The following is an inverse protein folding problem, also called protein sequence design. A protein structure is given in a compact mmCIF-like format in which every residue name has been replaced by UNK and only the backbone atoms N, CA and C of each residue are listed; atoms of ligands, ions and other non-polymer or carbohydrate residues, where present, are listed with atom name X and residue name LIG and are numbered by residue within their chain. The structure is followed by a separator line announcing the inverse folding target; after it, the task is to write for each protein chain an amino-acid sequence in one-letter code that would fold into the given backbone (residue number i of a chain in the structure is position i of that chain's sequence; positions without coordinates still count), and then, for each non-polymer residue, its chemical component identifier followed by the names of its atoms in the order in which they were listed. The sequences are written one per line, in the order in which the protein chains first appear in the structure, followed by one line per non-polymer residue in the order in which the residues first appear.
data_IF_459768820319
#
_entry.id   IF_459768820319
#
_cell.length_a   1.000
_cell.length_b   1.000
_cell.length_c   1.000
_cell.angle_alpha   90.00
_cell.angle_beta   90.00
_cell.angle_gamma   90.00
#
_symmetry.space_group_name_H-M   'P 1'
#
loop_
_entity.id
_entity.type
_entity.pdbx_description
1 polymer ?
#
# COMPACT_ATOMS: atom_id res chain seq x y z
N UNK A 1 -21.12 -9.06 -26.19
CA UNK A 1 -20.60 -9.14 -24.63
C UNK A 1 -21.25 -7.59 -24.10
N UNK A 2 -22.32 -7.42 -23.46
CA UNK A 2 -22.79 -6.34 -22.55
C UNK A 2 -22.22 -5.96 -21.55
N UNK A 3 -22.42 -4.61 -21.44
CA UNK A 3 -21.50 -3.75 -20.36
C UNK A 3 -21.40 -4.43 -18.80
N UNK A 4 -22.66 -4.60 -18.74
CA UNK A 4 -23.21 -5.29 -17.32
C UNK A 4 -21.93 -6.56 -16.94
N UNK A 5 -22.07 -7.49 -18.55
CA UNK A 5 -21.23 -8.85 -18.34
C UNK A 5 -20.01 -8.95 -18.01
N UNK A 6 -19.41 -7.77 -19.03
CA UNK A 6 -17.83 -7.20 -19.11
C UNK A 6 -17.74 -6.41 -17.25
N UNK A 7 -18.43 -5.75 -16.52
CA UNK A 7 -18.10 -5.02 -15.23
C UNK A 7 -18.25 -7.07 -14.68
N UNK A 8 -19.40 -7.54 -14.52
CA UNK A 8 -18.83 -8.55 -13.30
C UNK A 8 -18.09 -9.24 -13.85
N UNK A 9 -17.75 -9.72 -14.73
CA UNK A 9 -16.36 -10.59 -15.29
C UNK A 9 -15.24 -10.03 -14.56
N UNK A 10 -14.88 -8.73 -14.77
CA UNK A 10 -13.34 -7.85 -14.30
C UNK A 10 -13.99 -8.01 -12.55
N UNK A 11 -15.03 -7.91 -11.85
CA UNK A 11 -15.28 -7.92 -10.18
C UNK A 11 -14.79 -9.14 -10.08
N UNK A 12 -15.71 -10.69 -11.09
CA UNK A 12 -15.24 -11.50 -10.16
C UNK A 12 -13.27 -12.04 -10.60
N UNK A 13 -13.06 -11.48 -11.47
CA UNK A 13 -11.52 -12.07 -11.38
C UNK A 13 -10.66 -11.54 -10.60
N UNK A 14 -11.37 -10.10 -10.33
CA UNK A 14 -10.51 -9.13 -9.09
C UNK A 14 -10.99 -9.52 -7.52
N UNK A 15 -12.01 -10.79 -7.55
CA UNK A 15 -12.04 -10.89 -6.64
C UNK A 15 -11.90 -12.83 -6.28
N UNK A 16 -11.16 -13.09 -6.92
CA UNK A 16 -10.94 -14.14 -7.25
C UNK A 16 -10.23 -15.13 -6.06
N UNK A 17 -9.96 -15.86 -5.00
CA UNK A 17 -9.22 -16.07 -4.09
C UNK A 17 -8.34 -16.37 -4.71
N UNK A 18 -7.99 -17.15 -5.68
CA UNK A 18 -6.76 -17.97 -6.38
C UNK A 18 -6.33 -16.92 -6.69
N UNK A 19 -6.52 -15.84 -7.82
CA UNK A 19 -6.19 -14.18 -8.15
C UNK A 19 -5.67 -13.68 -7.44
N UNK A 20 -6.40 -13.31 -6.21
CA UNK A 20 -5.98 -12.52 -4.90
C UNK A 20 -5.11 -12.78 -4.02
N UNK A 21 -4.56 -14.43 -3.63
CA UNK A 21 -3.81 -14.94 -3.13
C UNK A 21 -2.51 -15.18 -3.98
N UNK A 22 -2.56 -15.15 -5.72
CA UNK A 22 -1.29 -14.99 -6.16
C UNK A 22 -0.67 -13.42 -6.63
N UNK A 23 -1.39 -13.04 -6.42
CA UNK A 23 -1.36 -10.98 -5.78
C UNK A 23 -0.85 -10.50 -5.08
N UNK A 24 -0.96 -11.40 -3.77
CA UNK A 24 -0.62 -11.25 -2.24
C UNK A 24 0.82 -11.79 -2.16
N UNK A 25 1.09 -13.60 -2.25
CA UNK A 25 2.36 -13.89 -2.59
C UNK A 25 3.37 -13.03 -3.84
N UNK A 26 3.04 -12.60 -4.68
CA UNK A 26 3.53 -11.38 -5.74
C UNK A 26 4.40 -10.54 -4.77
N UNK A 27 3.18 -9.85 -4.22
CA UNK A 27 3.42 -8.51 -3.51
C UNK A 27 4.59 -9.11 -2.19
N UNK A 28 4.26 -9.53 -1.45
CA UNK A 28 5.09 -9.85 -0.22
C UNK A 28 6.25 -10.25 -0.74
N UNK A 29 6.56 -11.23 -1.79
CA UNK A 29 7.73 -11.96 -2.00
C UNK A 29 8.47 -10.66 -3.20
N UNK A 30 7.82 -10.45 -4.29
CA UNK A 30 8.49 -9.65 -5.60
C UNK A 30 8.93 -8.13 -4.59
N UNK A 31 7.62 -7.05 -3.89
CA UNK A 31 8.27 -6.18 -3.92
C UNK A 31 8.79 -6.19 -2.61
N UNK A 32 8.98 -6.83 -1.25
CA UNK A 32 10.14 -7.09 0.15
C UNK A 32 10.94 -6.89 -0.79
N UNK A 33 11.34 -8.24 -1.86
CA UNK A 33 12.55 -8.53 -1.77
C UNK A 33 13.50 -7.66 -3.13
N UNK A 34 12.48 -6.70 -4.06
CA UNK A 34 12.76 -5.14 -5.02
C UNK A 34 12.85 -4.35 -3.82
N UNK A 35 12.38 -3.93 -2.74
CA UNK A 35 12.91 -2.83 -1.62
C UNK A 35 14.12 -3.53 -1.11
N UNK A 36 14.49 -4.58 -0.54
CA UNK A 36 15.80 -4.88 0.19
C UNK A 36 16.95 -5.05 -0.94
N UNK A 37 16.62 -5.50 -1.49
CA UNK A 37 18.08 -5.33 -2.73
C UNK A 37 17.66 -3.96 -3.55
N UNK A 38 16.78 -3.25 -3.56
CA UNK A 38 17.19 -1.66 -4.21
C UNK A 38 17.83 -0.79 -2.33
N UNK A 39 17.82 -0.75 -1.10
CA UNK A 39 18.08 -1.08 -0.16
C UNK A 39 19.70 -1.35 -0.18
N UNK A 40 20.27 -2.54 -0.37
CA UNK A 40 21.81 -3.37 0.11
C UNK A 40 22.26 -2.12 -1.58
N UNK A 41 21.56 -2.57 -2.74
CA UNK A 41 22.50 -1.97 -3.76
C UNK A 41 22.92 -0.03 -3.63
N UNK A 42 21.92 0.40 -2.69
CA UNK A 42 21.68 1.61 -2.45
C UNK A 42 23.39 1.87 -1.69
N UNK A 43 23.52 1.31 -0.72
CA UNK A 43 24.20 1.06 0.62
C UNK A 43 26.17 0.42 -0.45
N UNK A 44 25.96 0.08 -1.56
CA UNK A 44 27.01 0.00 -1.89
C UNK A 44 27.07 1.05 -3.01
N UNK A 45 25.94 1.54 -3.91
CA UNK A 45 26.54 2.09 -4.99
C UNK A 45 26.29 3.28 -4.88
N UNK A 46 25.84 4.28 -3.61
CA UNK A 46 25.44 5.44 -3.74
C UNK A 46 26.56 6.35 -4.22
N UNK A 47 26.55 7.46 -4.98
CA UNK A 47 27.78 7.99 -5.99
C UNK A 47 28.35 9.06 -4.78
N UNK A 48 27.60 9.23 -3.39
CA UNK A 48 28.47 10.04 -2.58
C UNK A 48 29.22 9.21 -1.82
N UNK A 49 29.71 8.11 -1.89
CA UNK A 49 30.41 7.26 -1.41
C UNK A 49 30.31 7.04 0.27
N UNK A 50 28.81 8.05 0.83
CA UNK A 50 28.44 7.41 2.03
C UNK A 50 27.73 6.37 2.52
N UNK A 51 27.02 6.04 1.75
CA UNK A 51 26.33 4.54 1.61
C UNK A 51 24.91 5.33 2.08
N UNK A 52 23.74 4.23 1.22
CA UNK A 52 22.34 4.34 2.39
C UNK A 52 22.39 4.24 3.47
N UNK A 53 21.49 5.18 4.09
CA UNK A 53 21.06 4.49 5.77
C UNK A 53 19.56 5.33 6.05
N UNK A 54 18.57 4.20 6.57
CA UNK A 54 17.63 4.91 6.67
C UNK A 54 17.25 6.15 7.79
N UNK A 55 18.42 6.10 8.91
CA UNK A 55 18.06 7.71 9.56
C UNK A 55 18.63 8.98 8.87
N UNK A 56 19.44 8.59 7.30
CA UNK A 56 19.59 9.88 6.76
C UNK A 56 19.13 10.10 5.59
N UNK A 57 18.44 8.89 5.02
CA UNK A 57 18.24 9.21 3.14
C UNK A 57 16.65 8.50 3.38
N UNK A 58 16.01 9.23 2.60
CA UNK A 58 14.44 8.88 2.49
C UNK A 58 14.43 7.56 1.58
N UNK A 59 13.07 7.03 1.92
CA UNK A 59 12.62 5.60 0.60
C UNK A 59 12.59 6.29 -0.15
N UNK A 60 12.08 7.35 -0.73
CA UNK A 60 11.99 8.20 -2.22
C UNK A 60 13.25 8.42 -2.61
N UNK A 61 14.34 8.60 -1.80
CA UNK A 61 15.52 8.40 -2.38
C UNK A 61 16.11 7.49 -3.14
N UNK A 62 15.42 6.23 -2.96
CA UNK A 62 15.89 4.96 -3.53
C UNK A 62 15.25 5.24 -5.32
N UNK A 63 14.43 6.02 -5.12
CA UNK A 63 14.03 6.27 -6.78
C UNK A 63 14.47 7.05 -7.33
N UNK A 64 16.15 7.73 -6.73
CA UNK A 64 16.69 8.57 -7.40
C UNK A 64 18.31 7.92 -7.52
N UNK A 65 19.02 8.59 -9.32
CA UNK A 65 19.92 8.28 -9.43
C UNK A 65 21.03 9.11 -8.54
N UNK A 66 20.60 10.53 -7.83
CA UNK A 66 21.40 10.77 -6.94
C UNK A 66 21.86 10.08 -5.39
N UNK A 67 21.27 8.92 -5.73
CA UNK A 67 21.28 8.15 -4.29
C UNK A 67 21.33 6.36 -3.99
N UNK A 68 21.39 6.02 -5.28
CA UNK A 68 21.67 4.78 -6.03
C UNK A 68 22.21 4.42 -7.20
N UNK A 69 22.91 3.45 -7.05
CA UNK A 69 23.08 3.16 -8.89
C UNK A 69 21.53 2.88 -9.94
N UNK A 70 20.92 2.03 -9.03
CA UNK A 70 19.87 1.78 -9.84
C UNK A 70 18.32 1.65 -9.30
N UNK A 71 17.86 3.23 -9.33
CA UNK A 71 16.66 3.44 -8.56
C UNK A 71 15.48 2.64 -9.45
N UNK A 72 15.34 2.12 -10.62
CA UNK A 72 14.37 1.67 -11.29
C UNK A 72 13.89 0.88 -10.16
N UNK A 73 14.67 0.03 -9.68
CA UNK A 73 14.56 -1.12 -8.89
C UNK A 73 13.10 -0.82 -8.22
N UNK A 74 13.30 0.26 -7.05
CA UNK A 74 12.10 0.95 -6.25
C UNK A 74 10.75 1.25 -6.92
N UNK A 75 11.36 1.79 -8.23
CA UNK A 75 10.42 2.18 -9.13
C UNK A 75 9.29 1.80 -9.94
N UNK A 76 10.03 0.27 -10.01
CA UNK A 76 9.03 -0.78 -10.22
C UNK A 76 8.51 -1.61 -9.31
N UNK A 77 9.03 -1.81 -7.91
CA UNK A 77 8.46 -2.53 -6.69
C UNK A 77 7.49 -1.18 -6.37
N UNK A 78 7.20 0.07 -6.69
CA UNK A 78 6.31 0.97 -6.53
C UNK A 78 5.01 0.51 -7.43
N UNK A 79 5.52 0.44 -8.54
CA UNK A 79 4.49 0.23 -9.34
C UNK A 79 3.69 -1.01 -9.83
N UNK A 80 4.78 -2.44 -9.46
CA UNK A 80 3.98 -3.86 -9.54
C UNK A 80 3.48 -3.84 -7.59
N UNK A 81 4.12 -3.63 -6.67
CA UNK A 81 3.05 -3.48 -5.53
C UNK A 81 1.69 -2.92 -5.59
N UNK A 82 1.38 -1.28 -6.42
CA UNK A 82 0.54 -0.37 -6.66
C UNK A 82 -0.73 -1.27 -7.43
N UNK A 83 -0.22 -2.21 -8.36
CA UNK A 83 -0.92 -2.76 -9.30
C UNK A 83 -1.25 -4.14 -8.64
N UNK A 84 -0.59 -4.59 -7.78
CA UNK A 84 -1.07 -6.04 -6.99
C UNK A 84 -1.73 -5.95 -5.96
N UNK A 85 -1.80 -4.67 -5.48
CA UNK A 85 -2.45 -4.03 -4.11
C UNK A 85 -4.04 -4.00 -4.42
N UNK A 86 -4.48 -4.09 -5.91
CA UNK A 86 -5.54 -3.45 -6.54
C UNK A 86 -6.85 -4.66 -6.24
N UNK A 87 -6.80 -5.96 -6.66
CA UNK A 87 -7.21 -7.30 -6.76
C UNK A 87 -7.69 -7.25 -4.66
N UNK A 88 -6.27 -7.61 -4.02
CA UNK A 88 -6.41 -7.52 -2.86
C UNK A 88 -7.12 -6.17 -1.88
N UNK A 89 -7.49 -5.47 -2.80
CA UNK A 89 -8.32 -4.28 -1.65
C UNK A 89 -10.23 -4.21 -2.08
N UNK A 90 -10.43 -5.07 -3.55
CA UNK A 90 -11.69 -5.21 -3.85
C UNK A 90 -11.77 -6.73 -2.95
N UNK A 91 -10.99 -7.67 -3.07
CA UNK A 91 -11.27 -8.97 -2.03
C UNK A 91 -11.64 -8.67 -0.59
N UNK A 92 -11.13 -7.98 -0.13
CA UNK A 92 -10.94 -7.06 1.44
C UNK A 92 -12.46 -6.41 1.59
N UNK A 93 -13.21 -5.83 0.63
CA UNK A 93 -14.32 -5.39 0.85
C UNK A 93 -15.55 -6.36 0.74
N UNK A 94 -14.78 -7.55 -0.36
CA UNK A 94 -16.28 -8.75 -0.26
C UNK A 94 -16.23 -9.35 1.12
N UNK A 95 -14.83 -9.69 1.40
CA UNK A 95 -14.95 -10.31 2.58
C UNK A 95 -15.44 -10.13 3.88
N UNK A 96 -14.97 -8.08 4.23
CA UNK A 96 -15.51 -7.46 5.00
C UNK A 96 -16.94 -7.29 5.27
N UNK A 97 -17.40 -7.40 4.14
CA UNK A 97 -18.92 -6.72 3.67
C UNK A 97 -19.81 -7.97 2.94
N UNK A 98 -19.95 -9.11 3.10
CA UNK A 98 -20.55 -10.07 2.91
C UNK A 98 -21.98 -9.51 2.24
N UNK A 99 -22.65 -10.04 0.80
CA UNK A 99 -23.72 -10.02 0.88
C UNK A 99 -24.69 -10.52 1.83
N UNK A 100 -25.80 -9.42 2.12
CA UNK A 100 -26.78 -9.63 3.03
C UNK A 100 -26.15 -9.42 4.40
N UNK A 101 -25.11 -8.50 4.64
CA UNK A 101 -24.86 -7.76 5.98
C UNK A 101 -25.86 -6.84 5.93
N UNK A 102 -26.80 -6.84 6.99
CA UNK A 102 -28.44 -5.99 7.86
C UNK A 102 -27.20 -4.61 7.98
N UNK A 103 -26.13 -4.51 8.57
CA UNK A 103 -25.94 -3.79 8.88
C UNK A 103 -25.37 -2.12 7.88
N UNK A 104 -25.97 -1.25 7.48
CA UNK A 104 -25.94 -0.28 6.57
C UNK A 104 -24.29 0.17 6.61
N UNK A 105 -23.83 0.70 8.00
CA UNK A 105 -22.50 1.17 8.51
C UNK A 105 -21.61 -0.20 7.94
N UNK A 106 -21.53 -1.61 8.34
CA UNK A 106 -20.41 -2.21 7.97
C UNK A 106 -20.53 -1.88 6.08
N UNK A 107 -20.97 -1.97 5.70
CA UNK A 107 -21.23 -1.84 4.04
C UNK A 107 -20.73 -0.75 3.79
N UNK A 108 -21.10 0.60 4.19
CA UNK A 108 -20.51 1.93 3.82
C UNK A 108 -18.68 1.88 4.14
N UNK A 109 -18.38 1.50 5.35
CA UNK A 109 -17.21 1.55 6.02
C UNK A 109 -16.34 0.31 5.09
N UNK A 110 -16.88 -0.51 4.80
CA UNK A 110 -16.19 -1.18 3.48
C UNK A 110 -15.70 -1.12 2.86
N UNK A 111 -16.61 -0.53 1.55
CA UNK A 111 -16.75 0.28 0.49
C UNK A 111 -16.03 1.60 0.53
N UNK A 112 -16.23 2.38 1.67
CA UNK A 112 -15.19 3.17 1.90
C UNK A 112 -13.68 3.09 2.43
N UNK A 113 -13.34 1.84 3.24
CA UNK A 113 -11.81 1.68 2.92
C UNK A 113 -11.53 1.09 1.73
N UNK A 114 -12.00 0.48 0.68
CA UNK A 114 -12.10 -0.22 -0.74
C UNK A 114 -11.58 0.86 -1.49
N UNK A 115 -12.23 2.03 -1.34
CA UNK A 115 -12.20 3.53 -1.86
C UNK A 115 -10.88 4.28 -1.96
N UNK A 116 -10.64 4.45 -0.76
CA UNK A 116 -9.30 5.11 -0.35
C UNK A 116 -8.52 4.08 -0.82
N UNK A 117 -8.32 2.55 -0.25
CA UNK A 117 -7.01 1.80 -0.54
C UNK A 117 -6.93 1.69 -1.90
N UNK A 118 -8.26 1.82 -2.62
CA UNK A 118 -7.67 1.58 -4.39
C UNK A 118 -7.50 3.31 -4.68
N UNK A 119 -7.33 4.36 -3.98
CA UNK A 119 -6.69 5.16 -4.60
C UNK A 119 -5.15 5.36 -4.21
N UNK A 120 -4.51 4.87 -2.84
CA UNK A 120 -3.42 4.23 -1.99
C UNK A 120 -2.40 3.62 -3.29
N UNK A 121 -3.52 2.68 -4.22
CA UNK A 121 -2.67 1.67 -4.46
C UNK A 121 -2.53 2.21 -5.96
N UNK A 122 -3.65 3.05 -6.46
CA UNK A 122 -2.94 4.11 -7.64
C UNK A 122 -2.19 4.99 -7.42
N UNK A 123 -2.57 5.57 -6.27
CA UNK A 123 -1.02 6.82 -5.66
C UNK A 123 0.42 6.10 -5.92
N UNK A 124 0.55 4.73 -5.30
CA UNK A 124 1.55 3.58 -5.47
C UNK A 124 2.61 3.53 -7.08
N UNK A 125 0.91 3.35 -7.96
CA UNK A 125 1.82 2.83 -9.03
C UNK A 125 2.06 4.39 -9.82
N UNK A 126 1.68 5.49 -9.04
CA UNK A 126 2.54 6.85 -9.52
C UNK A 126 3.49 7.65 -9.51
N UNK A 127 3.75 6.59 -7.70
CA UNK A 127 4.98 6.88 -7.03
C UNK A 127 6.26 6.32 -7.62
N UNK A 128 5.71 5.22 -8.94
CA UNK A 128 6.78 4.43 -9.19
C UNK A 128 7.18 4.90 -10.75
N UNK A 129 6.02 6.20 -11.34
CA UNK A 129 5.97 6.60 -12.37
C UNK A 129 6.71 7.78 -12.51
N UNK A 130 6.40 8.49 -11.58
CA UNK A 130 6.81 10.00 -11.03
C UNK A 130 8.07 9.82 -9.82
N UNK A 131 8.78 9.23 -10.46
CA UNK A 131 9.93 8.85 -9.41
C UNK A 131 10.65 10.53 -9.09
N UNK A 132 11.21 10.26 -8.09
CA UNK A 132 12.23 11.58 -7.61
C UNK A 132 12.73 12.14 -8.86
N UNK A 133 13.70 11.71 -9.80
CA UNK A 133 13.94 11.58 -10.83
C UNK A 133 13.40 12.37 -12.27
N UNK A 134 11.81 11.80 -12.29
CA UNK A 134 11.12 12.15 -13.19
C UNK A 134 9.75 12.74 -12.82
N UNK A 135 9.39 13.54 -11.32
CA UNK A 135 8.57 13.95 -11.11
C UNK A 135 8.72 15.61 -11.07
N UNK A 136 7.96 15.87 -11.89
CA UNK A 136 7.97 17.67 -12.63
C UNK A 136 7.17 18.83 -11.09
N UNK A 137 7.49 19.72 -11.61
CA UNK A 137 6.46 20.68 -10.24
C UNK A 137 5.22 21.19 -10.62
N UNK A 138 4.50 21.24 -9.41
CA UNK A 138 3.36 21.50 -9.77
C UNK A 138 3.35 23.11 -8.95
N UNK A 139 3.24 23.59 -10.01
CA UNK A 139 3.66 25.39 -9.23
C UNK A 139 2.15 25.99 -8.47
N UNK A 140 1.10 25.71 -8.83
CA UNK A 140 0.01 25.96 -8.00
C UNK A 140 -0.31 24.96 -6.95
N UNK A 141 0.51 23.74 -6.17
CA UNK A 141 0.18 23.58 -5.50
C UNK A 141 1.58 23.38 -4.84
N UNK A 142 2.60 24.13 -5.20
CA UNK A 142 4.18 24.25 -4.46
C UNK A 142 4.59 23.02 -3.87
N UNK A 143 4.18 22.05 -4.92
CA UNK A 143 5.09 20.69 -4.70
C UNK A 143 4.88 20.19 -5.97
N UNK A 144 5.31 18.76 -6.21
CA UNK A 144 5.82 17.71 -7.05
C UNK A 144 5.45 16.39 -7.13
N UNK A 145 4.67 16.19 -8.20
CA UNK A 145 4.28 14.81 -8.54
C UNK A 145 4.63 13.86 -7.77
N UNK A 146 6.10 13.81 -7.45
CA UNK A 146 6.29 12.22 -6.73
C UNK A 146 5.78 12.68 -4.81
N UNK A 147 5.72 13.72 -4.80
CA UNK A 147 5.61 14.05 -3.40
C UNK A 147 3.78 14.41 -3.45
N UNK A 148 3.02 14.75 -3.89
CA UNK A 148 1.86 14.36 -4.02
C UNK A 148 1.26 12.57 -4.26
N UNK A 149 1.47 12.27 -4.96
CA UNK A 149 1.20 10.88 -5.15
C UNK A 149 2.04 9.76 -4.10
N UNK A 150 3.03 10.24 -3.26
CA UNK A 150 3.31 9.62 -2.18
C UNK A 150 2.22 9.94 -1.24
N UNK A 151 2.24 10.91 -1.08
CA UNK A 151 0.86 11.46 -0.06
C UNK A 151 -0.59 10.58 -0.05
N UNK A 152 -0.63 10.75 -1.66
CA UNK A 152 -1.75 10.01 -1.74
C UNK A 152 -2.13 8.29 -1.58
N UNK A 153 -0.71 7.59 -1.52
CA UNK A 153 -0.32 6.38 -1.55
C UNK A 153 -0.48 5.90 0.19
N UNK A 154 0.50 6.97 0.66
CA UNK A 154 0.25 6.29 1.96
C UNK A 154 -1.15 6.85 2.57
N UNK A 155 -1.40 8.11 2.78
CA UNK A 155 -2.99 8.36 2.86
C UNK A 155 -3.82 7.37 2.64
N UNK A 156 -4.10 7.09 1.24
CA UNK A 156 -5.02 5.80 1.36
C UNK A 156 -4.80 4.68 2.06
N UNK A 157 -3.94 4.22 2.21
CA UNK A 157 -3.27 3.01 2.54
C UNK A 157 -3.65 3.31 3.90
N UNK A 158 -3.53 3.98 4.48
CA UNK A 158 -3.56 4.32 6.52
C UNK A 158 -5.32 4.10 6.37
N UNK A 159 -5.92 5.44 5.61
CA UNK A 159 -7.12 5.44 5.60
C UNK A 159 -8.05 4.58 5.32
N UNK A 160 -6.97 3.37 4.53
CA UNK A 160 -7.70 1.75 4.37
C UNK A 160 -7.89 1.20 5.53
N UNK A 161 -6.49 1.16 6.27
CA UNK A 161 -5.80 0.41 6.94
C UNK A 161 -6.77 0.63 8.44
N UNK A 162 -7.23 2.21 8.55
CA UNK A 162 -8.31 2.34 9.85
C UNK A 162 -9.77 2.13 9.39
N UNK A 163 -10.78 1.85 8.08
CA UNK A 163 -11.64 1.66 7.48
C UNK A 163 -11.84 0.02 8.11
N UNK A 164 -10.74 -0.81 7.20
CA UNK A 164 -10.74 -2.45 7.49
C UNK A 164 -10.47 -2.73 9.06
N UNK A 165 -9.66 -1.58 9.65
CA UNK A 165 -9.19 -2.11 11.11
C UNK A 165 -10.40 -1.96 11.64
N UNK A 166 -11.20 -0.90 12.04
CA UNK A 166 -12.30 -0.91 12.39
C UNK A 166 -13.94 -1.88 12.31
N UNK A 167 -13.61 -2.45 10.96
CA UNK A 167 -14.71 -3.57 10.88
C UNK A 167 -14.24 -4.93 11.34
N UNK A 168 -12.56 -5.15 11.12
CA UNK A 168 -12.05 -5.98 12.11
C UNK A 168 -12.47 -6.39 13.44
N UNK A 169 -12.57 -4.35 14.17
CA UNK A 169 -12.42 -4.66 15.74
C UNK A 169 -14.07 -4.56 16.03
N UNK A 170 -15.23 -4.07 15.00
CA UNK A 170 -16.29 -3.84 15.75
C UNK A 170 -17.47 -4.98 15.46
N UNK A 171 -16.92 -5.74 14.07
CA UNK A 171 -17.82 -6.93 13.62
C UNK A 171 -17.33 -8.44 13.75
N UNK A 172 -17.80 -9.44 13.74
CA UNK A 172 -17.43 -10.92 13.49
C UNK A 172 -17.16 -10.97 12.09
N UNK A 173 -15.61 -11.28 12.33
CA UNK A 173 -14.53 -11.39 11.28
C UNK A 173 -13.35 -12.68 11.23
N UNK A 174 -12.61 -13.47 10.66
CA UNK A 174 -11.77 -14.38 10.93
C UNK A 174 -10.53 -13.35 11.40
N UNK A 175 -10.48 -12.36 10.73
CA UNK A 175 -9.39 -11.41 11.68
C UNK A 175 -9.25 -11.30 13.13
N UNK A 176 -8.09 -11.19 13.82
CA UNK A 176 -7.85 -11.35 15.55
C UNK A 176 -8.03 -9.65 15.45
N UNK A 177 -8.92 -9.12 16.71
CA UNK A 177 -9.21 -8.08 17.01
C UNK A 177 -8.28 -7.17 17.67
N UNK A 178 -6.55 -7.32 17.64
CA UNK A 178 -5.21 -7.11 17.83
C UNK A 178 -4.91 -6.64 16.38
N UNK A 179 -5.00 -6.90 15.36
CA UNK A 179 -5.19 -6.40 14.09
C UNK A 179 -5.42 -5.52 13.59
N UNK A 180 -7.23 -5.32 14.16
CA UNK A 180 -7.78 -4.59 14.05
C UNK A 180 -7.55 -3.21 14.84
N UNK A 181 -6.91 -3.32 15.96
CA UNK A 181 -6.48 -2.25 16.96
C UNK A 181 -5.19 -1.60 16.21
N UNK A 182 -4.47 -2.31 15.54
CA UNK A 182 -3.15 -2.06 14.66
C UNK A 182 -3.39 -1.09 13.62
N UNK A 183 -4.53 -1.43 12.75
CA UNK A 183 -5.11 -0.93 11.55
C UNK A 183 -5.46 0.58 11.94
N UNK A 184 -6.09 0.77 13.07
CA UNK A 184 -6.29 1.89 13.46
C UNK A 184 -5.34 2.50 13.75
N UNK A 185 -4.77 2.36 14.56
CA UNK A 185 -3.73 3.19 15.41
C UNK A 185 -2.12 3.39 14.86
N UNK A 186 -1.83 2.17 14.61
CA UNK A 186 -0.23 1.94 13.54
C UNK A 186 0.04 3.05 12.81
N UNK A 187 -0.63 2.73 11.89
CA UNK A 187 -0.21 3.61 10.53
C UNK A 187 -0.68 5.04 10.77
N UNK A 188 -1.74 5.14 11.60
CA UNK A 188 -2.02 6.93 11.84
C UNK A 188 -0.91 7.36 12.93
N UNK A 189 -0.70 6.94 13.66
CA UNK A 189 0.00 7.38 14.68
C UNK A 189 1.21 8.04 13.67
N UNK A 190 1.94 7.35 12.91
CA UNK A 190 3.18 7.21 12.41
C UNK A 190 3.19 8.46 11.42
N UNK A 191 1.71 8.57 10.74
CA UNK A 191 1.43 9.22 9.77
C UNK A 191 1.42 10.74 10.04
N UNK A 192 0.79 10.76 11.52
CA UNK A 192 0.89 11.87 12.54
C UNK A 192 2.09 12.82 12.79
N UNK A 193 2.97 11.79 13.23
CA UNK A 193 4.42 12.14 13.59
C UNK A 193 5.16 12.81 12.72
N UNK A 194 5.12 11.56 11.31
CA UNK A 194 5.86 12.03 9.96
C UNK A 194 5.33 13.72 9.20
N UNK A 195 4.68 14.45 9.88
CA UNK A 195 4.36 15.49 9.99
C UNK A 195 5.58 16.67 9.86
N UNK A 196 6.02 15.56 11.17
CA UNK A 196 8.20 16.51 11.71
C UNK A 196 8.45 16.23 10.35
N UNK A 197 8.75 15.78 9.08
CA UNK A 197 9.37 15.58 7.81
C UNK A 197 11.15 14.88 8.25
N UNK A 198 10.86 13.49 9.03
CA UNK A 198 12.33 12.97 8.97
C UNK A 198 12.03 11.62 8.13
N UNK A 199 13.40 11.34 7.55
CA UNK A 199 13.18 10.30 6.96
C UNK A 199 13.00 8.96 7.72
N UNK A 200 13.21 8.43 9.06
CA UNK A 200 13.08 7.49 9.41
C UNK A 200 11.87 7.71 9.51
N UNK A 201 10.96 8.34 10.03
CA UNK A 201 9.70 8.82 10.02
C UNK A 201 8.70 8.39 8.83
N UNK A 202 9.43 8.77 7.67
CA UNK A 202 8.98 8.00 6.75
C UNK A 202 9.05 6.61 6.40
N UNK A 203 10.19 6.11 6.68
CA UNK A 203 10.41 4.64 7.08
C UNK A 203 9.76 4.03 7.90
N UNK A 204 9.72 4.50 8.91
CA UNK A 204 8.64 3.95 10.12
C UNK A 204 7.55 4.07 9.22
N UNK A 205 6.76 4.89 8.54
CA UNK A 205 5.04 4.97 7.81
C UNK A 205 5.12 3.83 6.71
N UNK A 206 6.09 3.52 6.09
CA UNK A 206 5.89 2.47 5.03
C UNK A 206 6.24 0.61 6.09
N UNK A 207 7.12 1.11 7.57
CA UNK A 207 7.03 -0.06 8.19
C UNK A 207 5.71 -0.44 9.15
N UNK A 208 4.71 0.69 9.15
CA UNK A 208 3.81 0.37 10.02
C UNK A 208 2.66 -0.25 8.96
N UNK A 209 2.84 0.24 7.79
CA UNK A 209 1.43 -0.44 7.07
C UNK A 209 2.16 -1.42 6.64
N UNK A 210 3.66 -2.02 6.38
CA UNK A 210 3.54 -3.19 6.14
C UNK A 210 3.21 -3.85 7.57
N UNK A 211 3.44 -3.81 8.88
CA UNK A 211 3.37 -4.50 9.68
C UNK A 211 1.79 -4.95 10.16
N UNK A 212 0.70 -3.84 9.17
CA UNK A 212 -0.55 -4.18 8.85
C UNK A 212 -1.01 -5.09 8.00
N UNK A 213 -0.68 -5.08 6.96
CA UNK A 213 -1.19 -5.34 5.48
C UNK A 213 -0.23 -7.13 5.29
N UNK A 214 0.82 -7.36 5.77
CA UNK A 214 1.50 -8.30 5.75
C UNK A 214 0.88 -9.38 7.22
N UNK A 215 0.69 -9.59 8.18
CA UNK A 215 -0.24 -10.24 8.76
C UNK A 215 -1.61 -10.27 8.19
N UNK A 216 -2.53 -9.35 8.01
CA UNK A 216 -3.61 -9.33 7.32
C UNK A 216 -4.16 -10.42 5.84
N UNK A 217 -2.70 -10.44 4.73
CA UNK A 217 -2.53 -10.93 3.90
C UNK A 217 -1.92 -12.42 4.04
N UNK A 218 -1.73 -13.01 5.04
CA UNK A 218 -0.89 -14.05 5.64
C UNK A 218 -2.08 -14.86 6.01
N UNK A 219 -2.93 -14.14 7.02
CA UNK A 219 -4.08 -14.73 7.72
C UNK A 219 -5.41 -15.19 6.53
N UNK A 220 -5.34 -14.74 5.65
CA UNK A 220 -6.29 -14.21 4.57
C UNK A 220 -5.40 -15.95 3.70
N UNK A 221 -4.64 -15.56 3.47
CA UNK A 221 -3.63 -16.89 2.30
C UNK A 221 -3.86 -17.96 3.33
N UNK A 222 -3.84 -18.44 4.56
CA UNK A 222 -3.85 -19.64 5.48
C UNK A 222 -5.25 -20.12 5.38
N UNK A 223 -6.83 -19.21 5.63
CA UNK A 223 -8.04 -19.07 5.87
C UNK A 223 -8.85 -19.22 4.47
N UNK A 224 -8.24 -19.51 3.05
CA UNK A 224 -8.88 -19.21 2.13
C UNK A 224 -10.41 -18.35 2.17
N UNK A 225 -10.97 -18.75 0.74
CA UNK A 225 -12.67 -17.97 0.97
C UNK A 225 -13.10 -18.95 1.76
N UNK A 226 -13.82 -17.85 2.67
CA UNK A 226 -15.19 -19.14 3.60
C UNK A 226 -16.51 -19.04 2.62
#
# INVERSE_FOLDING_TARGET
MGIIEFKNKIYESLTDFKNVKTCLYLVLGLYLSLLLVGVILAIFTAPDGQGYTIWTQWISDLGSYRHTGFPFLYDIACGVAGVLTIPFTFYLEKVLSPEGSSSRMRFRLASFGWFVGLIGSVGYVFVGIFSEDRAFEIAALGTDLHMLFSGVAFGGFTLSAICFGLLILFYDTKFPKGLGVYGIFGPAIVMILNVLGTPLLEWMLLFSILAWIIPLSLILIHHGPD
#
